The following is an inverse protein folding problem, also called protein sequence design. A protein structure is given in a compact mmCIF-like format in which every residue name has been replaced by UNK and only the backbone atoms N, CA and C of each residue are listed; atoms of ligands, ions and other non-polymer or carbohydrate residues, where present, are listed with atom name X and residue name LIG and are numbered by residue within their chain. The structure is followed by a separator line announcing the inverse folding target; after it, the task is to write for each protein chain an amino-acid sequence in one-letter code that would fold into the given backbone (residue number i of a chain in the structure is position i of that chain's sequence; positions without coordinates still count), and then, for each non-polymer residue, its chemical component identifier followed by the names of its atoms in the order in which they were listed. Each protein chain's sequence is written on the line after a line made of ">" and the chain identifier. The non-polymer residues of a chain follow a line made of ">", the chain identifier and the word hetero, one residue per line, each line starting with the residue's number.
data_IF_915045575092
#
_entry.id   IF_915045575092
#
_cell.length_a   1.000
_cell.length_b   1.000
_cell.length_c   1.000
_cell.angle_alpha   90.00
_cell.angle_beta   90.00
_cell.angle_gamma   90.00
#
_symmetry.space_group_name_H-M   'P 1'
#
loop_
_entity.id
_entity.type
_entity.pdbx_description
1 polymer ?
#
# COMPACT_ATOMS: atom_id res chain seq x y z
N UNK A 1 -32.30 0.98 -0.39
CA UNK A 1 -31.94 0.91 0.65
C UNK A 1 -30.25 0.12 0.69
N UNK A 2 -29.83 0.25 -1.00
CA UNK A 2 -28.53 -0.28 -1.62
C UNK A 2 -27.12 0.99 -1.85
N UNK A 3 -27.71 1.87 -1.58
CA UNK A 3 -26.77 3.31 -1.59
C UNK A 3 -25.20 3.28 -0.67
N UNK A 4 -26.17 3.39 0.47
CA UNK A 4 -25.45 3.38 1.90
C UNK A 4 -24.42 2.09 1.98
N UNK A 5 -24.59 0.80 1.50
CA UNK A 5 -24.01 -0.06 1.82
C UNK A 5 -22.41 0.25 0.91
N UNK A 6 -22.88 0.96 -0.50
CA UNK A 6 -21.94 1.16 -1.28
C UNK A 6 -20.90 2.35 -1.14
N UNK A 7 -21.19 3.01 -0.15
CA UNK A 7 -20.52 4.11 0.53
C UNK A 7 -19.55 4.33 1.63
N UNK A 8 -20.50 2.92 2.69
CA UNK A 8 -19.80 3.36 3.48
C UNK A 8 -19.28 1.26 4.16
N UNK A 9 -19.26 0.57 3.14
CA UNK A 9 -18.88 -0.89 3.11
C UNK A 9 -17.61 -0.90 2.73
N UNK A 10 -16.92 -0.21 1.71
CA UNK A 10 -15.20 0.06 2.11
C UNK A 10 -14.77 1.45 0.98
N UNK A 11 -13.83 2.10 1.73
CA UNK A 11 -13.39 3.08 1.98
C UNK A 11 -13.25 4.17 0.65
N UNK A 12 -14.62 5.20 0.52
CA UNK A 12 -15.09 5.96 0.25
C UNK A 12 -14.42 5.54 -1.75
N UNK A 13 -15.02 6.12 -2.79
CA UNK A 13 -14.60 5.95 -3.76
C UNK A 13 -13.48 6.72 -4.37
N UNK A 14 -12.69 6.27 -4.94
CA UNK A 14 -11.02 7.53 -4.98
C UNK A 14 -11.74 8.19 -6.00
N UNK A 15 -12.28 9.55 -5.86
CA UNK A 15 -12.58 10.61 -6.23
C UNK A 15 -11.76 10.89 -8.02
N UNK A 16 -10.60 10.69 -7.93
CA UNK A 16 -9.33 10.53 -8.55
C UNK A 16 -9.98 9.49 -9.95
N UNK A 17 -10.12 8.30 -9.56
CA UNK A 17 -10.61 7.38 -10.36
C UNK A 17 -12.42 7.47 -10.93
N UNK A 18 -13.30 7.96 -10.19
CA UNK A 18 -14.45 8.30 -10.42
C UNK A 18 -14.39 9.41 -11.47
N UNK A 19 -13.40 10.76 -11.67
CA UNK A 19 -12.83 11.73 -12.40
C UNK A 19 -12.54 11.44 -13.88
N UNK A 20 -11.32 10.66 -13.31
CA UNK A 20 -10.37 10.25 -14.70
C UNK A 20 -10.12 8.64 -15.10
N UNK A 21 -10.91 7.79 -14.37
CA UNK A 21 -10.57 6.74 -14.35
C UNK A 21 -9.94 5.46 -13.99
N UNK A 22 -8.90 6.22 -14.01
CA UNK A 22 -7.46 6.09 -13.49
C UNK A 22 -7.47 5.38 -12.09
N UNK A 23 -6.52 4.66 -11.62
CA UNK A 23 -5.36 3.95 -10.33
C UNK A 23 -4.88 5.68 -9.96
N UNK A 24 -5.03 5.66 -8.82
CA UNK A 24 -4.49 6.56 -7.95
C UNK A 24 -3.17 6.16 -7.59
N UNK A 25 -2.22 6.63 -7.07
CA UNK A 25 -0.74 5.33 -6.85
C UNK A 25 -1.42 4.92 -4.72
N UNK A 26 -2.08 5.46 -4.30
CA UNK A 26 -2.26 4.79 -3.19
C UNK A 26 -3.57 3.98 -3.05
N UNK A 27 -4.33 3.42 -4.44
CA UNK A 27 -5.36 2.98 -4.30
C UNK A 27 -5.19 1.87 -3.95
N UNK A 28 -6.16 1.26 -2.71
CA UNK A 28 -6.50 -0.43 -2.01
C UNK A 28 -5.71 0.01 -0.85
N UNK A 29 -4.63 0.81 -0.42
CA UNK A 29 -3.80 0.52 0.67
C UNK A 29 -4.86 0.23 2.02
N UNK A 30 -5.53 1.00 2.33
CA UNK A 30 -6.93 0.72 3.39
C UNK A 30 -7.04 -0.85 3.09
N UNK A 31 -7.74 -1.41 1.74
CA UNK A 31 -7.89 -2.61 1.96
C UNK A 31 -6.96 -3.86 2.11
N UNK A 32 -5.44 -3.96 1.98
CA UNK A 32 -4.22 -3.99 2.27
C UNK A 32 -4.34 -4.19 3.44
N UNK A 33 -4.54 -3.12 4.45
CA UNK A 33 -4.12 -2.98 5.76
C UNK A 33 -5.41 -3.82 6.51
N UNK A 34 -6.68 -4.01 6.20
CA UNK A 34 -7.62 -4.63 6.37
C UNK A 34 -6.61 -5.76 6.37
N UNK A 35 -6.73 -6.35 5.76
CA UNK A 35 -6.13 -7.86 5.02
C UNK A 35 -5.18 -8.31 6.11
N UNK A 36 -4.42 -7.30 6.55
CA UNK A 36 -3.52 -7.71 7.12
C UNK A 36 -3.83 -7.39 8.40
N UNK A 37 -4.62 -6.97 9.22
CA UNK A 37 -4.94 -7.52 10.41
C UNK A 37 -6.17 -8.30 10.67
N UNK A 38 -6.56 -8.84 9.64
CA UNK A 38 -6.41 -10.46 9.23
C UNK A 38 -6.22 -11.42 9.53
N UNK A 39 -4.81 -11.24 9.62
CA UNK A 39 -3.61 -11.74 9.37
C UNK A 39 -3.52 -12.21 7.39
N UNK A 40 -4.83 -12.00 6.54
CA UNK A 40 -4.47 -12.40 4.90
C UNK A 40 -3.13 -11.66 4.74
N UNK A 41 -1.82 -12.30 5.10
CA UNK A 41 -0.75 -11.77 4.32
C UNK A 41 -0.81 -11.51 2.63
N UNK A 42 -1.42 -12.82 2.30
CA UNK A 42 -1.20 -12.74 0.56
C UNK A 42 -2.22 -11.84 0.28
N UNK A 43 -3.27 -11.82 0.52
CA UNK A 43 -4.64 -10.81 0.42
C UNK A 43 -3.70 -9.19 0.19
N UNK A 44 -3.37 -9.07 1.71
CA UNK A 44 -2.74 -7.73 1.48
C UNK A 44 -1.27 -7.46 0.29
N UNK A 45 -1.04 -8.47 -0.21
CA UNK A 45 0.45 -8.10 -0.87
C UNK A 45 -0.39 -7.84 -2.52
N UNK A 46 -1.41 -8.41 -2.79
CA UNK A 46 -1.83 -8.49 -3.83
C UNK A 46 -2.63 -6.69 -3.96
N UNK A 47 -3.91 -6.66 -2.27
CA UNK A 47 -3.88 -5.01 -2.91
C UNK A 47 -3.02 -3.58 -2.44
N UNK A 48 -2.13 -3.71 -1.81
CA UNK A 48 -0.96 -3.22 -2.25
C UNK A 48 0.80 -3.89 -1.02
N UNK A 49 1.56 -3.87 -2.17
CA UNK A 49 2.75 -4.50 -1.67
C UNK A 49 3.54 -3.35 -0.37
N UNK A 50 3.23 -1.85 -0.48
CA UNK A 50 4.04 -0.95 0.39
C UNK A 50 3.26 -1.28 1.67
N UNK A 51 2.05 -1.99 2.23
CA UNK A 51 1.92 -2.12 3.44
C UNK A 51 2.63 -3.13 4.16
N UNK A 52 2.95 -4.29 3.53
CA UNK A 52 3.82 -5.39 3.67
C UNK A 52 5.30 -4.66 3.94
N UNK A 53 5.74 -3.45 3.03
CA UNK A 53 7.20 -3.29 2.88
C UNK A 53 7.25 -2.43 4.59
N UNK A 54 6.27 -1.51 4.68
CA UNK A 54 6.11 -0.69 6.14
C UNK A 54 6.32 -1.42 7.26
N UNK A 55 5.47 -2.78 7.38
CA UNK A 55 6.11 -3.31 8.62
C UNK A 55 7.33 -3.86 8.56
N UNK A 56 7.62 -4.24 7.58
CA UNK A 56 9.43 -5.03 7.45
C UNK A 56 10.22 -3.78 8.04
N UNK A 57 9.80 -2.49 7.28
CA UNK A 57 10.83 -1.34 7.58
C UNK A 57 10.58 -1.54 9.17
N UNK A 58 9.74 -1.33 9.78
CA UNK A 58 9.37 -0.96 11.13
C UNK A 58 10.15 -1.86 12.13
N UNK A 59 9.73 -3.27 11.90
CA UNK A 59 10.18 -4.14 12.40
C UNK A 59 12.00 -4.24 12.24
N UNK A 60 12.64 -4.02 11.30
CA UNK A 60 13.79 -4.20 11.34
C UNK A 60 14.59 -2.91 11.52
N UNK A 61 13.62 -1.77 11.84
CA UNK A 61 14.48 -0.39 12.68
C UNK A 61 14.37 -0.74 14.10
N UNK A 62 12.74 -1.45 14.97
CA UNK A 62 13.04 -1.85 15.95
C UNK A 62 14.10 -2.76 16.09
N UNK A 63 14.58 -4.08 15.37
CA UNK A 63 15.70 -4.83 15.79
C UNK A 63 16.80 -4.20 15.99
N UNK A 64 17.09 -3.45 15.06
CA UNK A 64 17.92 -2.56 15.15
C UNK A 64 18.47 -1.91 16.21
N UNK A 65 17.26 -0.86 16.82
CA UNK A 65 17.73 -0.47 17.98
C UNK A 65 17.53 -0.72 18.96
N UNK A 66 17.41 -2.34 19.10
CA UNK A 66 16.92 -3.27 20.11
C UNK A 66 18.55 -3.81 20.37
N UNK A 67 19.48 -4.14 19.10
CA UNK A 67 20.69 -4.42 19.32
C UNK A 67 21.76 -3.37 19.11
N UNK A 68 21.65 -2.50 18.59
CA UNK A 68 23.06 -1.41 18.21
C UNK A 68 22.56 -0.40 19.42
N UNK A 69 21.89 0.10 20.10
CA UNK A 69 21.50 1.03 20.49
C UNK A 69 21.62 2.56 20.07
N UNK A 70 21.56 3.64 20.19
CA UNK A 70 20.90 5.23 19.65
C UNK A 70 22.50 5.41 19.08
N UNK A 71 22.99 4.90 18.88
CA UNK A 71 24.41 5.11 17.86
C UNK A 71 24.31 5.52 16.06
N UNK A 72 24.61 6.95 16.11
CA UNK A 72 24.27 7.22 15.11
C UNK A 72 23.20 7.83 13.97
N UNK A 73 22.56 9.62 14.60
CA UNK A 73 21.63 9.60 14.14
C UNK A 73 22.15 9.79 12.54
N UNK A 74 23.30 9.92 12.00
CA UNK A 74 23.77 10.63 10.44
C UNK A 74 23.78 8.71 9.60
N UNK A 75 24.36 8.20 9.98
CA UNK A 75 23.70 6.53 9.21
C UNK A 75 22.32 6.59 9.32
N UNK A 76 21.10 6.81 9.99
CA UNK A 76 19.70 7.03 10.50
C UNK A 76 19.41 7.73 9.21
N UNK A 77 19.63 8.95 8.72
CA UNK A 77 19.33 9.20 7.54
C UNK A 77 19.96 9.26 6.26
N UNK A 78 21.06 8.52 5.50
CA UNK A 78 21.37 8.12 4.41
C UNK A 78 20.22 6.36 4.46
N UNK A 79 20.20 6.13 5.36
CA UNK A 79 19.32 4.52 5.70
C UNK A 79 17.88 5.09 5.37
N UNK A 80 17.50 5.93 5.96
CA UNK A 80 16.27 6.68 5.95
C UNK A 80 16.06 7.18 4.43
N UNK A 81 16.85 7.85 3.54
CA UNK A 81 16.63 7.99 2.30
C UNK A 81 16.09 6.92 1.32
N UNK A 82 16.87 6.04 1.28
CA UNK A 82 17.19 4.59 0.98
C UNK A 82 15.87 4.19 1.25
N UNK A 83 15.31 3.86 2.35
CA UNK A 83 14.01 3.42 2.83
C UNK A 83 12.92 4.02 1.64
N UNK A 84 12.89 5.57 1.83
CA UNK A 84 11.76 6.18 1.00
C UNK A 84 11.93 6.05 -0.05
N UNK A 85 13.22 6.24 -0.67
CA UNK A 85 13.35 5.76 -2.47
C UNK A 85 12.84 4.41 -2.41
N UNK A 86 13.44 3.63 -1.97
CA UNK A 86 12.47 1.76 -2.26
C UNK A 86 11.47 2.01 -2.30
N UNK A 87 10.45 2.66 -0.65
CA UNK A 87 9.02 2.78 -0.84
C UNK A 87 8.55 3.81 -2.19
N UNK A 88 8.85 4.50 -2.42
CA UNK A 88 8.12 5.71 -3.72
C UNK A 88 8.44 4.78 -4.84
N UNK A 89 9.62 3.64 -5.13
CA UNK A 89 9.83 3.16 -6.10
C UNK A 89 8.50 1.50 -6.10
N UNK A 90 8.35 1.25 -5.10
CA UNK A 90 7.36 0.37 -4.62
C UNK A 90 5.76 0.86 -4.93
N UNK A 91 5.51 2.29 -4.49
CA UNK A 91 3.96 3.24 -4.94
C UNK A 91 4.23 3.52 -6.53
N UNK A 92 5.21 3.10 -7.22
CA UNK A 92 5.48 3.85 -8.82
C UNK A 92 5.08 2.74 -9.54
N UNK A 93 5.59 1.40 -9.40
CA UNK A 93 5.56 0.15 -9.78
C UNK A 93 4.24 -0.28 -9.46
N UNK A 94 3.50 -0.07 -8.49
CA UNK A 94 2.25 -0.41 -8.41
C UNK A 94 1.05 0.03 -9.60
N UNK A 95 1.41 1.30 -9.10
CA UNK A 95 0.65 2.33 -9.70
C UNK A 95 0.30 1.92 -11.18
N UNK A 96 2.25 2.21 -12.11
CA UNK A 96 2.08 1.54 -13.10
C UNK A 96 1.66 0.60 -13.77
N UNK A 97 1.64 -0.95 -12.66
CA UNK A 97 1.16 -2.01 -12.93
C UNK A 97 -0.54 -2.04 -13.22
N UNK A 98 -0.92 -1.73 -11.83
CA UNK A 98 -2.06 -1.28 -11.71
C UNK A 98 -2.99 -0.30 -12.91
N UNK A 99 -2.21 0.77 -13.52
CA UNK A 99 -2.80 1.48 -14.40
C UNK A 99 -2.74 0.69 -15.92
N UNK A 100 -1.61 -0.02 -16.04
CA UNK A 100 -1.27 -1.03 -17.07
C UNK A 100 -2.35 -2.06 -17.17
N UNK A 101 -2.69 -2.71 -16.27
CA UNK A 101 -3.90 -3.61 -16.19
C UNK A 101 -5.11 -3.25 -16.65
N UNK A 102 -5.78 -2.00 -15.89
CA UNK A 102 -7.17 -1.40 -16.34
C UNK A 102 -6.77 -0.71 -17.64
N UNK A 103 -6.08 -0.11 -18.07
CA UNK A 103 -5.88 0.33 -19.55
C UNK A 103 -5.80 -0.72 -20.76
N UNK A 104 -5.23 -1.77 -20.61
CA UNK A 104 -4.97 -2.87 -21.57
C UNK A 104 -6.03 -4.39 -21.58
N UNK A 105 -6.27 -4.44 -20.03
CA UNK A 105 -7.06 -5.60 -19.82
C UNK A 105 -8.53 -5.66 -19.62
N UNK A 106 -8.77 -3.90 -19.36
CA UNK A 106 -10.27 -3.56 -18.65
C UNK A 106 -10.57 -4.73 -17.36
N UNK A 107 -10.07 -5.08 -16.59
CA UNK A 107 -9.90 -5.76 -15.04
C UNK A 107 -9.47 -4.81 -14.24
N UNK A 108 -10.78 -4.74 -13.30
CA UNK A 108 -10.64 -4.06 -11.86
C UNK A 108 -10.47 -5.15 -10.64
N UNK A 109 -8.58 -4.69 -10.98
CA UNK A 109 -7.56 -5.28 -9.95
C UNK A 109 -8.06 -5.35 -8.27
N UNK A 110 -8.91 -4.47 -7.97
CA UNK A 110 -10.01 -4.35 -6.53
C UNK A 110 -10.69 -5.08 -6.22
N UNK A 111 -10.62 -6.55 -6.31
CA UNK A 111 -11.73 -7.14 -5.67
C UNK A 111 -12.43 -7.17 -4.30
N UNK A 112 -13.84 -7.15 -4.13
CA UNK A 112 -14.41 -6.04 -3.33
C UNK A 112 -14.33 -7.61 -2.47
N UNK A 113 -13.55 -7.53 -1.03
CA UNK A 113 -13.66 -8.37 0.13
C UNK A 113 -15.08 -8.59 0.66
N UNK A 114 -15.48 -10.19 0.10
CA UNK A 114 -16.48 -11.02 0.46
C UNK A 114 -16.92 -10.89 1.94
#
# INVERSE_FOLDING_TARGET
>A
MNWLKRIFGLGLPCLFHSLTGLYCPGCGGTRAVRSLLRGDLRMSFQYHPLVLYAVLVLFFEMILWAVKGRKSLFEHKKRARILILAGAAIVAANWIFKNYMLIIKGIDLLPVIK
#
